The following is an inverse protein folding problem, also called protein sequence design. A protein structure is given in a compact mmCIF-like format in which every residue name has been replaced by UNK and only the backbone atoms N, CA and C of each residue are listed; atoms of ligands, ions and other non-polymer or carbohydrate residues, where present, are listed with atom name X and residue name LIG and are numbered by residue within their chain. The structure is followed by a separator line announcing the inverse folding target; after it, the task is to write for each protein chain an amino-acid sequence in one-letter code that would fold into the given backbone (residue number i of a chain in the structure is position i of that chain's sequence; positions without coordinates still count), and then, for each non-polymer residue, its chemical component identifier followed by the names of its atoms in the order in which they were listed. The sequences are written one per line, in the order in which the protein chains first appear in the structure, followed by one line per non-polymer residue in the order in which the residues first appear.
data_IF_422553524777
#
_entry.id   IF_422553524777
#
_cell.length_a   1.000
_cell.length_b   1.000
_cell.length_c   1.000
_cell.angle_alpha   90.00
_cell.angle_beta   90.00
_cell.angle_gamma   90.00
#
_symmetry.space_group_name_H-M   'P 1'
#
loop_
_entity.id
_entity.type
_entity.pdbx_description
1 polymer ?
#
# COMPACT_ATOMS: atom_id res chain seq x y z
N UNK A 1 -34.75 -19.25 -60.12
CA UNK A 1 -34.47 -18.07 -60.37
C UNK A 1 -35.42 -17.18 -58.98
N UNK A 2 -35.03 -17.61 -57.78
CA UNK A 2 -34.40 -17.18 -56.83
C UNK A 2 -35.47 -16.24 -56.26
N UNK A 3 -36.09 -16.32 -54.62
CA UNK A 3 -35.71 -15.56 -53.49
C UNK A 3 -36.51 -14.40 -53.47
N UNK A 4 -36.92 -13.95 -52.06
CA UNK A 4 -36.95 -14.56 -50.99
C UNK A 4 -38.23 -13.90 -50.32
N UNK A 5 -39.15 -14.95 -49.33
CA UNK A 5 -40.08 -14.70 -48.36
C UNK A 5 -39.16 -14.37 -47.28
N UNK A 6 -39.19 -13.07 -46.55
CA UNK A 6 -38.62 -13.08 -45.54
C UNK A 6 -40.07 -13.02 -44.09
N UNK A 7 -39.63 -14.00 -43.50
CA UNK A 7 -40.32 -14.17 -42.49
C UNK A 7 -39.10 -14.06 -41.50
N UNK A 8 -40.00 -13.95 -40.23
CA UNK A 8 -39.34 -13.93 -39.22
C UNK A 8 -37.52 -13.02 -38.58
N UNK A 9 -37.63 -12.98 -37.03
CA UNK A 9 -38.60 -13.02 -36.02
C UNK A 9 -37.48 -12.22 -34.98
N UNK A 10 -37.92 -10.79 -34.50
CA UNK A 10 -37.63 -10.29 -33.52
C UNK A 10 -38.92 -10.48 -32.37
N UNK A 11 -39.13 -12.15 -31.75
CA UNK A 11 -40.34 -12.10 -31.13
C UNK A 11 -39.47 -12.84 -30.26
N UNK A 12 -38.56 -12.92 -29.56
CA UNK A 12 -37.32 -13.65 -28.40
C UNK A 12 -36.44 -13.90 -27.82
N UNK A 13 -36.76 -12.39 -26.65
CA UNK A 13 -35.61 -12.15 -26.32
C UNK A 13 -36.44 -12.54 -25.04
N UNK A 14 -37.28 -13.38 -24.21
CA UNK A 14 -36.75 -13.08 -22.87
C UNK A 14 -36.00 -13.50 -22.33
N UNK A 15 -35.11 -12.02 -21.41
CA UNK A 15 -34.43 -12.50 -20.36
C UNK A 15 -35.36 -12.70 -19.56
N UNK A 16 -35.57 -14.13 -18.49
CA UNK A 16 -35.71 -14.29 -17.37
C UNK A 16 -34.45 -14.50 -17.22
N UNK A 17 -33.92 -13.60 -16.19
CA UNK A 17 -33.37 -13.83 -14.78
C UNK A 17 -33.33 -13.16 -13.61
N UNK A 18 -34.43 -13.50 -12.88
CA UNK A 18 -34.10 -12.78 -11.65
C UNK A 18 -32.89 -12.84 -10.98
N UNK A 19 -32.54 -11.38 -10.68
CA UNK A 19 -31.60 -11.39 -9.36
C UNK A 19 -32.17 -10.22 -8.98
N UNK A 20 -33.11 -10.59 -7.69
CA UNK A 20 -33.17 -9.46 -6.83
C UNK A 20 -31.34 -9.43 -6.06
N UNK A 21 -30.80 -8.67 -6.58
CA UNK A 21 -29.76 -7.90 -5.24
C UNK A 21 -30.14 -6.66 -5.03
N UNK A 22 -30.73 -7.20 -3.89
CA UNK A 22 -30.45 -5.66 -2.95
C UNK A 22 -29.47 -5.57 -2.26
N UNK A 23 -28.99 -4.40 -2.84
CA UNK A 23 -27.49 -4.02 -2.43
C UNK A 23 -27.71 -3.51 -1.12
N UNK A 24 -26.51 -4.13 -0.35
CA UNK A 24 -27.36 -3.42 1.33
C UNK A 24 -27.08 -2.23 1.47
N UNK A 25 -27.31 -0.97 1.92
CA UNK A 25 -27.64 0.04 2.08
C UNK A 25 -26.56 0.03 3.42
N UNK A 26 -25.03 -0.71 3.11
CA UNK A 26 -24.24 -0.43 3.98
C UNK A 26 -23.59 1.15 4.65
N UNK A 27 -24.31 2.09 5.65
CA UNK A 27 -23.60 3.11 5.55
C UNK A 27 -22.21 2.90 6.94
N UNK A 28 -21.50 2.21 6.25
CA UNK A 28 -20.66 1.44 7.40
C UNK A 28 -19.08 2.18 6.66
N UNK A 29 -18.97 2.66 5.78
CA UNK A 29 -17.52 2.91 5.14
C UNK A 29 -17.34 4.16 5.47
N UNK A 30 -17.51 5.11 5.51
CA UNK A 30 -17.28 6.41 6.38
C UNK A 30 -17.03 6.20 7.88
N UNK A 31 -17.47 5.36 8.64
CA UNK A 31 -17.13 5.19 10.03
C UNK A 31 -15.98 4.46 10.03
N UNK A 32 -15.89 3.50 9.33
CA UNK A 32 -14.01 2.74 8.71
C UNK A 32 -13.31 3.56 8.63
N UNK A 33 -13.27 4.53 7.59
CA UNK A 33 -12.36 5.47 7.03
C UNK A 33 -12.45 6.96 8.60
N UNK A 34 -12.60 6.73 9.50
CA UNK A 34 -12.16 7.72 10.41
C UNK A 34 -12.06 6.80 11.63
N UNK A 35 -11.81 6.17 11.47
CA UNK A 35 -11.21 5.13 12.52
C UNK A 35 -10.05 4.45 12.10
N UNK A 36 -9.83 4.53 10.97
CA UNK A 36 -8.25 4.37 10.50
C UNK A 36 -6.86 5.21 10.09
N UNK A 37 -7.55 6.76 10.15
CA UNK A 37 -6.83 8.06 10.49
C UNK A 37 -6.49 8.41 11.73
N UNK A 38 -6.98 7.62 12.92
CA UNK A 38 -7.08 8.31 14.26
C UNK A 38 -6.25 7.02 15.36
N UNK A 39 -5.53 5.84 14.55
CA UNK A 39 -4.84 5.01 15.51
C UNK A 39 -3.07 5.63 15.14
N UNK A 40 -2.71 6.10 16.08
CA UNK A 40 -1.29 6.02 16.83
C UNK A 40 -1.02 4.64 16.14
N UNK A 41 0.35 4.76 15.42
CA UNK A 41 1.41 3.36 15.12
C UNK A 41 1.46 2.69 16.26
N UNK A 42 0.90 1.55 16.60
CA UNK A 42 0.91 0.62 17.62
C UNK A 42 2.00 0.50 17.72
N UNK A 43 3.18 0.49 18.28
CA UNK A 43 4.38 0.17 18.20
C UNK A 43 4.81 -1.50 18.74
N UNK A 44 4.07 -2.20 18.37
CA UNK A 44 4.13 -3.93 18.33
C UNK A 44 5.94 -4.47 18.38
N UNK A 45 6.53 -3.18 17.67
CA UNK A 45 7.73 -3.73 16.87
C UNK A 45 8.69 -3.12 18.61
N UNK A 46 8.61 -1.85 18.52
CA UNK A 46 9.19 -1.45 19.73
C UNK A 46 9.46 -2.71 21.22
N UNK A 47 8.41 -3.26 21.58
CA UNK A 47 8.53 -3.81 22.69
C UNK A 47 9.18 -5.43 22.66
N UNK A 48 9.33 -5.70 21.81
CA UNK A 48 9.86 -6.73 21.38
C UNK A 48 11.69 -6.84 21.49
N UNK A 49 12.31 -5.63 21.13
CA UNK A 49 13.69 -5.24 21.06
C UNK A 49 14.03 -4.55 22.68
N UNK A 50 13.05 -4.59 23.98
CA UNK A 50 13.69 -3.98 25.28
C UNK A 50 14.35 -5.15 25.95
N UNK A 51 14.92 -6.60 25.40
CA UNK A 51 15.32 -7.15 26.89
C UNK A 51 16.74 -8.19 26.30
N UNK A 52 17.60 -7.51 26.08
CA UNK A 52 19.32 -7.48 26.79
C UNK A 52 20.62 -6.54 26.68
N UNK A 53 20.77 -6.24 27.82
CA UNK A 53 22.22 -5.80 28.00
C UNK A 53 22.49 -4.45 28.33
N UNK A 54 22.50 -3.94 29.69
CA UNK A 54 23.26 -3.02 30.44
C UNK A 54 24.44 -2.63 29.82
N UNK A 55 24.23 -1.70 29.02
CA UNK A 55 25.10 -0.91 28.15
C UNK A 55 24.48 0.49 28.07
N UNK A 56 24.59 1.96 28.30
CA UNK A 56 23.56 3.09 27.20
C UNK A 56 24.02 3.20 26.20
N UNK A 57 24.10 2.14 25.17
CA UNK A 57 23.94 2.71 23.55
C UNK A 57 22.91 3.43 23.90
N UNK A 58 22.61 4.65 23.19
CA UNK A 58 21.62 5.58 22.96
C UNK A 58 20.62 4.61 21.54
N UNK A 59 19.60 4.22 22.00
CA UNK A 59 18.59 3.80 21.30
C UNK A 59 18.58 4.77 20.36
N UNK A 60 19.09 5.37 19.37
CA UNK A 60 18.24 5.95 18.32
C UNK A 60 17.75 5.24 17.31
N UNK A 61 16.76 5.24 17.05
CA UNK A 61 15.86 4.61 16.03
C UNK A 61 16.33 5.11 15.10
N UNK A 62 17.40 5.01 13.97
CA UNK A 62 18.30 5.37 12.99
C UNK A 62 18.65 4.34 12.27
N UNK A 63 17.95 4.22 10.90
CA UNK A 63 18.33 3.07 10.34
C UNK A 63 19.98 3.23 10.09
N UNK A 64 20.95 2.23 10.09
CA UNK A 64 21.60 2.11 10.11
C UNK A 64 22.04 2.01 8.99
N UNK A 65 22.65 2.80 8.52
CA UNK A 65 23.45 2.74 6.38
C UNK A 65 24.53 1.83 6.66
N UNK A 66 25.14 1.65 5.48
CA UNK A 66 26.31 1.23 5.32
C UNK A 66 27.15 2.10 5.38
N UNK A 67 26.96 3.28 5.43
CA UNK A 67 27.88 4.51 5.56
C UNK A 67 28.53 4.56 6.63
N UNK A 68 27.71 4.06 8.02
CA UNK A 68 27.46 4.70 9.35
C UNK A 68 28.39 3.38 9.81
N UNK A 69 28.53 1.77 9.08
CA UNK A 69 29.00 0.67 9.42
C UNK A 69 30.78 1.04 8.90
N UNK A 70 30.57 2.03 7.95
CA UNK A 70 32.17 2.37 7.26
C UNK A 70 33.05 3.44 8.55
N UNK A 71 31.67 4.00 8.50
CA UNK A 71 32.26 5.22 10.14
C UNK A 71 33.10 4.45 11.50
N UNK A 72 32.04 3.77 11.86
CA UNK A 72 32.55 2.51 12.81
C UNK A 72 33.61 1.56 12.54
N UNK A 73 33.96 1.12 11.58
CA UNK A 73 35.02 0.07 10.96
C UNK A 73 36.23 1.42 11.53
N UNK A 74 36.23 2.53 10.88
CA UNK A 74 37.42 3.01 10.79
C UNK A 74 37.91 3.51 12.43
N UNK A 75 36.95 4.32 13.67
CA UNK A 75 36.54 4.20 14.86
C UNK A 75 37.75 2.81 14.81
N UNK A 76 37.32 1.69 15.13
CA UNK A 76 37.93 0.55 15.53
C UNK A 76 39.22 0.30 14.68
N UNK A 77 39.52 0.13 13.58
CA UNK A 77 40.57 0.69 13.02
C UNK A 77 41.75 1.13 13.44
N UNK A 78 41.70 2.47 14.19
CA UNK A 78 41.96 3.34 15.10
C UNK A 78 42.73 2.95 16.47
N UNK A 79 41.54 1.64 16.64
CA UNK A 79 41.84 1.44 18.29
C UNK A 79 42.66 0.21 17.80
N UNK A 80 42.54 -0.79 17.13
CA UNK A 80 43.52 -1.39 16.83
C UNK A 80 44.73 -1.19 16.07
N UNK A 81 45.17 -0.07 16.07
CA UNK A 81 46.41 0.76 15.69
C UNK A 81 47.03 0.88 16.92
N UNK A 82 46.02 1.63 17.73
CA UNK A 82 46.64 1.82 18.86
C UNK A 82 47.05 0.80 20.08
N UNK A 83 46.67 -0.34 20.17
CA UNK A 83 46.57 -1.54 20.87
C UNK A 83 48.12 -2.22 20.23
N UNK A 84 48.02 -2.70 18.46
CA UNK A 84 49.27 -2.97 18.14
C UNK A 84 50.47 -2.06 18.80
N UNK A 85 50.69 -0.89 18.69
CA UNK A 85 51.47 0.25 18.97
C UNK A 85 52.12 -0.01 20.54
N UNK A 86 50.73 -0.37 21.52
CA UNK A 86 51.06 -0.56 22.97
C UNK A 86 51.57 -1.93 23.20
N UNK A 87 51.08 -3.37 22.51
CA UNK A 87 51.18 -4.16 23.07
C UNK A 87 51.80 -5.35 22.26
N UNK A 88 52.01 -5.03 20.62
CA UNK A 88 52.59 -5.01 19.55
C UNK A 88 51.27 -6.11 18.88
N UNK A 89 51.47 -6.74 17.71
CA UNK A 89 50.64 -7.37 16.78
C UNK A 89 50.18 -8.39 16.99
N UNK A 90 50.85 -9.30 17.77
CA UNK A 90 50.44 -10.89 18.24
C UNK A 90 49.35 -10.82 19.21
N UNK A 91 48.46 -9.47 20.17
CA UNK A 91 47.88 -9.40 20.46
C UNK A 91 45.91 -9.44 19.57
N UNK A 92 46.05 -9.02 18.96
CA UNK A 92 45.17 -8.61 18.26
C UNK A 92 44.60 -10.09 17.19
N UNK A 93 46.02 -10.69 16.68
CA UNK A 93 46.19 -11.36 15.11
C UNK A 93 44.82 -12.43 14.88
N UNK A 94 44.40 -13.09 16.17
CA UNK A 94 43.64 -13.71 16.27
C UNK A 94 41.67 -12.89 16.27
N UNK A 95 41.88 -11.88 17.13
CA UNK A 95 40.79 -10.80 16.99
C UNK A 95 40.23 -10.14 15.41
N UNK A 96 41.08 -9.76 15.04
CA UNK A 96 40.82 -8.90 13.92
C UNK A 96 39.93 -9.24 12.97
N UNK A 97 40.12 -10.68 12.51
CA UNK A 97 39.55 -11.18 11.28
C UNK A 97 38.40 -11.92 11.70
N UNK A 98 37.84 -11.79 13.14
CA UNK A 98 36.75 -12.17 13.68
C UNK A 98 36.10 -11.22 13.72
N UNK A 99 36.35 -9.59 13.77
CA UNK A 99 35.88 -8.38 13.76
C UNK A 99 35.47 -7.58 12.63
N UNK A 100 36.58 -7.88 11.39
CA UNK A 100 35.95 -8.20 10.23
C UNK A 100 34.54 -8.64 9.96
N UNK A 101 34.63 -10.01 10.31
CA UNK A 101 33.71 -10.77 9.74
C UNK A 101 32.18 -10.22 10.29
N UNK A 102 32.81 -9.72 11.33
CA UNK A 102 31.29 -8.95 11.83
C UNK A 102 30.77 -7.60 11.17
N UNK A 103 31.56 -7.11 10.75
CA UNK A 103 31.75 -5.98 10.22
C UNK A 103 31.32 -6.12 8.55
N UNK A 104 31.67 -7.09 8.08
CA UNK A 104 30.91 -7.72 6.91
C UNK A 104 29.40 -8.13 7.02
N UNK A 105 29.18 -8.64 8.31
CA UNK A 105 27.88 -9.50 7.99
C UNK A 105 26.78 -7.97 8.50
N UNK A 106 27.71 -6.72 9.24
CA UNK A 106 26.89 -5.69 9.99
C UNK A 106 26.38 -4.92 8.77
N UNK A 107 27.18 -5.02 7.41
CA UNK A 107 27.52 -4.34 6.21
C UNK A 107 26.16 -4.54 5.54
N UNK A 108 26.12 -5.86 5.28
CA UNK A 108 25.12 -6.81 4.55
C UNK A 108 23.81 -6.43 5.13
N UNK A 109 23.94 -6.61 6.15
CA UNK A 109 22.35 -6.46 7.13
C UNK A 109 22.04 -4.89 6.71
N UNK A 110 22.49 -3.89 6.82
CA UNK A 110 22.34 -2.27 6.17
C UNK A 110 21.96 -2.54 5.03
N UNK A 111 22.92 -2.80 4.21
CA UNK A 111 22.22 -2.86 2.57
C UNK A 111 21.03 -3.40 2.70
N UNK A 112 21.13 -4.61 2.92
CA UNK A 112 19.46 -5.05 2.74
C UNK A 112 18.47 -4.37 3.58
N UNK A 113 18.71 -3.73 5.11
CA UNK A 113 17.41 -3.32 5.54
C UNK A 113 17.10 -2.38 4.98
N UNK A 114 18.05 -1.33 3.75
CA UNK A 114 17.83 0.13 3.03
C UNK A 114 16.97 -0.48 2.22
N UNK A 115 17.34 -1.69 1.35
CA UNK A 115 16.64 -1.93 0.46
C UNK A 115 14.68 -2.88 0.40
N UNK A 116 15.00 -3.43 1.73
CA UNK A 116 14.08 -3.65 2.18
C UNK A 116 13.08 -2.68 2.68
N UNK A 117 13.24 -1.39 3.06
CA UNK A 117 13.07 -0.52 2.81
C UNK A 117 12.24 0.47 2.26
N UNK A 118 12.91 0.37 1.22
CA UNK A 118 12.45 0.99 -0.52
C UNK A 118 11.65 0.39 -0.97
N UNK A 119 11.88 -1.00 -0.90
CA UNK A 119 10.37 -1.84 -1.03
C UNK A 119 9.60 -1.75 -0.56
N UNK A 120 9.01 -1.23 0.80
CA UNK A 120 8.19 -1.42 1.87
C UNK A 120 7.80 0.10 1.48
N UNK A 121 8.39 1.05 1.07
CA UNK A 121 7.43 2.27 0.37
C UNK A 121 7.45 2.14 -0.53
N UNK A 122 7.78 1.47 -1.92
CA UNK A 122 6.92 1.46 -3.31
C UNK A 122 5.72 0.43 -3.19
N UNK A 123 5.83 -0.83 -2.43
CA UNK A 123 4.40 -0.92 -1.72
C UNK A 123 3.59 -0.16 -1.00
N UNK A 124 3.73 0.31 -0.15
CA UNK A 124 3.19 1.43 0.08
C UNK A 124 2.31 2.50 -0.98
N UNK A 125 2.98 3.35 -1.58
CA UNK A 125 2.92 4.13 -3.01
C UNK A 125 1.76 3.40 -3.58
N UNK A 126 2.02 2.08 -4.12
CA UNK A 126 1.02 1.24 -4.52
C UNK A 126 -0.03 1.17 -4.44
N UNK A 127 0.17 0.86 -3.09
CA UNK A 127 -1.47 0.81 -2.44
C UNK A 127 -2.20 1.96 -2.70
N UNK A 128 -1.71 3.02 -1.96
CA UNK A 128 -2.22 4.27 -2.01
C UNK A 128 -2.84 4.60 -3.55
N UNK A 129 -2.04 4.19 -4.44
CA UNK A 129 -2.62 5.04 -5.81
C UNK A 129 -3.53 4.35 -6.52
N UNK A 130 -3.52 2.54 -5.86
CA UNK A 130 -4.66 1.69 -6.59
C UNK A 130 -6.14 2.00 -5.55
N UNK A 131 -5.66 2.56 -4.90
CA UNK A 131 -6.93 2.66 -3.57
C UNK A 131 -7.64 4.28 -3.86
N UNK A 132 -7.16 5.14 -4.45
CA UNK A 132 -7.07 6.43 -4.93
C UNK A 132 -7.84 5.90 -6.33
N UNK A 133 -7.33 5.31 -7.08
CA UNK A 133 -7.72 4.81 -8.62
C UNK A 133 -8.90 4.31 -8.45
N UNK A 134 -9.39 3.24 -7.67
CA UNK A 134 -10.56 2.11 -7.41
C UNK A 134 -11.36 3.42 -6.96
N UNK A 135 -11.06 4.62 -5.98
CA UNK A 135 -12.40 5.47 -5.44
C UNK A 135 -13.13 6.13 -6.70
N UNK A 136 -12.12 6.66 -7.42
CA UNK A 136 -12.14 7.81 -8.80
C UNK A 136 -13.49 6.77 -9.33
N UNK A 137 -12.91 5.72 -9.41
CA UNK A 137 -13.59 5.07 -10.58
C UNK A 137 -14.60 4.19 -9.94
N UNK A 138 -14.98 4.10 -8.98
CA UNK A 138 -16.63 4.12 -7.99
C UNK A 138 -17.43 5.76 -8.16
N UNK A 139 -16.65 6.97 -7.59
CA UNK A 139 -17.10 8.33 -7.82
C UNK A 139 -17.93 8.53 -9.17
N UNK A 140 -17.29 8.27 -10.10
CA UNK A 140 -17.30 8.36 -11.53
C UNK A 140 -18.58 7.87 -11.98
N UNK A 141 -18.78 6.50 -11.73
CA UNK A 141 -19.84 5.37 -12.17
C UNK A 141 -20.99 6.05 -11.43
N UNK A 142 -21.32 6.02 -9.36
CA UNK A 142 -22.15 6.64 -9.12
C UNK A 142 -22.87 8.26 -9.60
N UNK A 143 -21.46 9.10 -10.36
CA UNK A 143 -22.44 10.33 -11.03
C UNK A 143 -22.95 10.14 -11.88
N UNK A 144 -22.24 8.65 -13.16
CA UNK A 144 -22.97 8.65 -14.31
C UNK A 144 -24.84 8.03 -14.08
N UNK A 145 -24.61 7.39 -12.91
CA UNK A 145 -26.43 6.50 -12.53
C UNK A 145 -27.07 8.17 -12.03
N UNK A 146 -26.59 8.80 -11.04
CA UNK A 146 -27.52 9.73 -10.86
C UNK A 146 -27.45 10.65 -12.36
N UNK A 147 -26.75 10.62 -13.01
CA UNK A 147 -27.16 11.64 -14.48
C UNK A 147 -27.79 11.03 -14.78
N UNK A 148 -28.04 9.73 -14.87
CA UNK A 148 -28.56 8.44 -15.80
C UNK A 148 -30.62 8.75 -15.51
N UNK A 149 -30.23 8.90 -13.52
CA UNK A 149 -31.61 8.33 -13.26
C UNK A 149 -32.32 10.42 -13.83
N UNK A 150 -31.71 11.54 -13.56
CA UNK A 150 -31.98 12.70 -13.99
C UNK A 150 -32.67 12.78 -15.41
N UNK A 151 -32.03 12.14 -16.33
CA UNK A 151 -32.37 12.26 -17.96
C UNK A 151 -34.17 11.19 -17.68
N UNK A 152 -33.83 10.07 -17.54
CA UNK A 152 -35.04 9.10 -17.50
C UNK A 152 -36.23 10.04 -16.42
N UNK A 153 -36.38 10.77 -15.42
CA UNK A 153 -36.96 11.54 -15.03
C UNK A 153 -37.46 12.26 -15.65
N UNK A 154 -36.78 13.45 -16.13
CA UNK A 154 -36.92 13.91 -17.21
C UNK A 154 -37.68 13.84 -18.52
N UNK A 155 -37.29 13.22 -19.12
CA UNK A 155 -37.87 12.35 -19.95
C UNK A 155 -39.42 11.98 -19.65
N UNK A 156 -39.81 11.44 -18.74
CA UNK A 156 -40.96 11.18 -17.67
C UNK A 156 -41.61 12.01 -18.10
N UNK A 157 -41.11 12.96 -17.59
CA UNK A 157 -42.24 14.27 -17.34
C UNK A 157 -42.60 14.83 -18.55
N UNK A 158 -41.62 14.98 -19.97
CA UNK A 158 -41.76 15.66 -20.76
C UNK A 158 -42.90 14.85 -21.80
N UNK A 159 -42.68 13.08 -21.76
CA UNK A 159 -43.71 12.18 -22.43
C UNK A 159 -45.27 12.35 -21.51
N UNK A 160 -44.96 12.44 -20.31
CA UNK A 160 -46.51 13.00 -19.60
C UNK A 160 -47.18 14.38 -20.06
N UNK A 161 -46.02 15.37 -20.14
CA UNK A 161 -46.70 16.78 -20.34
C UNK A 161 -47.36 16.75 -21.72
N UNK A 162 -46.52 15.53 -22.87
CA UNK A 162 -46.73 15.98 -24.40
C UNK A 162 -48.52 15.10 -24.61
N UNK A 163 -48.67 13.59 -24.06
CA UNK A 163 -49.71 13.14 -23.74
C UNK A 163 -50.97 13.89 -23.13
N UNK A 164 -50.85 14.67 -21.62
CA UNK A 164 -52.05 15.55 -21.45
C UNK A 164 -52.46 16.45 -22.38
N UNK A 165 -51.31 17.37 -23.03
CA UNK A 165 -52.03 17.98 -24.17
C UNK A 165 -52.22 17.62 -25.71
N UNK A 166 -52.63 16.32 -25.79
CA UNK A 166 -53.23 15.24 -26.84
C UNK A 166 -54.28 15.14 -26.21
N UNK A 167 -54.65 14.80 -24.98
CA UNK A 167 -56.05 14.60 -24.58
C UNK A 167 -56.86 15.31 -24.20
N UNK A 168 -56.59 16.95 -23.65
CA UNK A 168 -57.12 18.30 -23.88
C UNK A 168 -57.11 18.90 -24.75
#
# INVERSE_FOLDING_TARGET
MASEAIKNPLSSLSIENSADFSVPKTNNYSQAITSINNHEPLTAIDNIRNMTCSSPMRHQNTNLTVLDVYDEAALIGKDFERIIDAYGTETIRDLVPKVIRVLELLELQAAKNERDADEYLEMKTRIVRLETEKNETRELREKFDRELELIEEQWRKEVKTKQKKIID
#
